data_IF_691410584641
#
_entry.id   IF_691410584641
#
_cell.length_a   1.000
_cell.length_b   1.000
_cell.length_c   1.000
_cell.angle_alpha   90.00
_cell.angle_beta   90.00
_cell.angle_gamma   90.00
#
_symmetry.space_group_name_H-M   'P 1'
#
loop_
_entity.id
_entity.type
_entity.pdbx_description
1 polymer ?
#
# COMPACT_ATOMS: atom_id res chain seq x y z
N UNK A 1 7.34 -6.67 7.83
CA UNK A 1 6.64 -7.01 6.09
C UNK A 1 8.06 -6.06 5.17
N UNK A 2 8.32 -7.07 4.27
CA UNK A 2 9.28 -6.78 3.45
C UNK A 2 9.06 -7.38 1.74
N UNK A 3 9.41 -6.24 1.01
CA UNK A 3 9.05 -6.29 -0.20
C UNK A 3 10.35 -7.26 -0.98
N UNK A 4 9.65 -8.99 -1.26
CA UNK A 4 10.47 -10.02 -1.86
C UNK A 4 11.58 -8.97 -3.26
N UNK A 5 11.08 -8.28 -3.63
CA UNK A 5 11.36 -7.37 -5.18
C UNK A 5 11.00 -6.42 -4.85
N UNK A 6 11.85 -5.26 -5.21
CA UNK A 6 11.11 -3.93 -5.23
C UNK A 6 11.70 -3.36 -7.13
N UNK A 7 10.07 -3.53 -7.48
CA UNK A 7 10.62 -3.37 -9.03
C UNK A 7 10.35 -1.76 -9.48
N UNK A 8 9.50 -1.23 -8.76
CA UNK A 8 9.02 0.06 -9.53
C UNK A 8 8.47 0.68 -8.06
N UNK A 9 8.53 2.35 -7.52
CA UNK A 9 8.50 2.55 -6.29
C UNK A 9 7.09 3.89 -6.88
N UNK A 10 7.16 4.18 -7.57
CA UNK A 10 6.33 4.75 -7.93
C UNK A 10 4.28 4.75 -7.80
N UNK A 11 4.24 5.48 -7.08
CA UNK A 11 2.65 5.43 -6.68
C UNK A 11 2.48 4.82 -5.42
N UNK A 12 3.58 3.97 -4.65
CA UNK A 12 3.60 3.47 -2.94
C UNK A 12 3.20 4.57 -2.19
N UNK A 13 3.18 5.72 -2.27
CA UNK A 13 2.51 6.60 -1.65
C UNK A 13 1.08 6.25 -1.40
N UNK A 14 0.33 7.13 -2.66
CA UNK A 14 -0.76 7.03 -2.92
C UNK A 14 -1.16 5.81 -2.64
N UNK A 15 -0.33 4.73 -2.49
CA UNK A 15 -1.29 3.40 -2.36
C UNK A 15 -1.41 3.26 -0.81
N UNK A 16 -0.63 3.78 0.29
CA UNK A 16 -0.83 3.96 1.31
C UNK A 16 -2.08 4.90 1.92
N UNK A 17 -1.89 6.36 0.78
CA UNK A 17 -2.54 6.88 1.31
C UNK A 17 -4.36 6.65 1.19
N UNK A 18 -4.63 5.74 -0.10
CA UNK A 18 -5.97 5.48 -0.41
C UNK A 18 -6.14 4.09 0.19
N UNK A 19 -4.92 3.28 0.76
CA UNK A 19 -5.79 1.95 1.60
C UNK A 19 -5.96 2.10 3.09
N UNK A 20 -5.56 2.85 3.45
CA UNK A 20 -5.25 3.73 5.18
C UNK A 20 -6.89 4.20 5.25
N UNK A 21 -7.31 4.70 4.47
CA UNK A 21 -8.76 5.21 4.90
C UNK A 21 -9.51 4.93 4.73
N UNK A 22 -9.42 3.68 3.83
CA UNK A 22 -10.69 2.45 3.24
C UNK A 22 -10.20 1.41 4.80
N UNK A 23 -9.44 1.01 5.21
CA UNK A 23 -9.18 0.11 6.31
C UNK A 23 -9.67 1.03 7.58
N UNK A 24 -9.52 2.33 7.38
CA UNK A 24 -10.15 2.84 9.40
C UNK A 24 -11.55 3.42 8.53
N UNK A 25 -12.33 3.76 7.80
CA UNK A 25 -13.99 3.45 7.61
C UNK A 25 -14.29 2.04 7.86
N UNK A 26 -13.57 1.17 7.29
CA UNK A 26 -13.99 -0.23 8.05
C UNK A 26 -14.19 -0.69 9.16
N UNK A 27 -13.68 0.55 10.04
CA UNK A 27 -13.39 0.13 11.60
C UNK A 27 -12.05 -0.22 12.40
N UNK A 28 -11.01 -0.44 11.38
CA UNK A 28 -10.02 -0.87 11.94
C UNK A 28 -9.41 -0.69 12.73
N UNK A 29 -8.85 -1.05 13.81
CA UNK A 29 -7.75 -0.42 14.89
C UNK A 29 -6.82 0.26 14.02
N UNK A 30 -6.34 1.71 14.29
CA UNK A 30 -5.63 1.96 13.35
C UNK A 30 -4.52 1.71 13.21
N UNK A 31 -3.22 0.74 13.88
CA UNK A 31 -2.28 -0.22 13.71
C UNK A 31 -2.66 -1.07 12.55
N UNK A 32 -3.88 -1.98 12.28
CA UNK A 32 -4.04 -2.75 11.70
C UNK A 32 -4.44 -2.11 10.03
N UNK A 33 -4.86 -0.59 10.47
CA UNK A 33 -5.35 0.37 9.19
C UNK A 33 -3.68 0.17 8.63
N UNK A 34 -2.61 0.83 9.35
CA UNK A 34 -1.29 0.78 8.94
C UNK A 34 -0.26 -0.59 8.50
N UNK A 35 -0.99 -1.57 8.87
CA UNK A 35 -0.47 -2.68 8.61
C UNK A 35 -0.41 -3.06 7.45
N UNK A 36 -2.31 -2.88 6.94
CA UNK A 36 -2.90 -3.08 5.91
C UNK A 36 -2.57 -2.03 4.47
N UNK A 37 -2.57 -0.99 4.37
CA UNK A 37 -2.03 0.12 4.05
C UNK A 37 -0.61 -0.33 3.47
N UNK A 38 0.24 -1.16 4.33
CA UNK A 38 1.88 -1.26 4.01
C UNK A 38 1.90 -2.87 3.12
N UNK A 39 0.96 -3.49 3.52
CA UNK A 39 0.60 -4.51 2.99
C UNK A 39 0.67 -4.50 1.41
N UNK A 40 -0.68 -3.13 1.05
CA UNK A 40 -0.83 -3.13 -0.19
C UNK A 40 0.62 -2.38 -0.88
N UNK A 41 1.16 -1.11 -0.16
CA UNK A 41 2.50 -0.19 -0.84
C UNK A 41 3.48 -1.22 -1.06
N UNK A 42 3.74 -2.46 -0.24
CA UNK A 42 4.41 -3.37 -0.61
C UNK A 42 4.27 -4.53 -2.20
N UNK A 43 3.01 -4.43 -2.06
CA UNK A 43 2.70 -5.57 -3.41
C UNK A 43 2.94 -4.54 -4.71
N UNK A 44 2.15 -2.98 -4.51
CA UNK A 44 2.52 -1.99 -5.52
C UNK A 44 3.80 -1.80 -6.01
N UNK A 45 4.86 -2.14 -4.92
CA UNK A 45 6.15 -1.97 -5.59
C UNK A 45 6.96 -3.00 -6.41
N UNK A 46 5.99 -4.18 -6.09
CA UNK A 46 6.59 -5.35 -6.86
C UNK A 46 6.59 -5.96 -8.06
N UNK A 47 5.69 -4.49 -8.47
CA UNK A 47 5.19 -4.79 -10.50
C UNK A 47 5.64 -3.43 -10.94
N UNK A 48 5.92 -3.35 -12.31
CA UNK A 48 6.36 -2.35 -12.84
C UNK A 48 5.05 -1.39 -13.20
N UNK A 49 4.91 -0.45 -12.88
CA UNK A 49 3.68 0.46 -13.58
C UNK A 49 2.06 -0.07 -12.70
N UNK A 50 2.36 0.36 -11.64
CA UNK A 50 0.82 1.35 -10.80
C UNK A 50 0.25 2.21 -11.06
N UNK A 51 1.28 2.78 -11.38
CA UNK A 51 0.67 4.25 -12.16
C UNK A 51 1.02 4.70 -13.70
N UNK A 52 0.90 4.05 -14.41
CA UNK A 52 1.04 4.04 -16.04
C UNK A 52 -0.29 4.33 -16.26
N UNK A 53 -0.39 5.82 -16.82
CA UNK A 53 -1.42 6.52 -17.76
C UNK A 53 -1.75 5.99 -18.66
#
# INVERSE_FOLDING_TARGET
MEAEKVVNTTGARDTVTTFYPVAFVGGKPKVECLRFAAAAASLCVQKVGAMNF
#
